data_IF_889705674384
#
_entry.id   IF_889705674384
#
_cell.length_a   1.000
_cell.length_b   1.000
_cell.length_c   1.000
_cell.angle_alpha   90.00
_cell.angle_beta   90.00
_cell.angle_gamma   90.00
#
_symmetry.space_group_name_H-M   'P 1'
#
loop_
_entity.id
_entity.type
_entity.pdbx_description
1 polymer ?
#
# COMPACT_ATOMS: atom_id res chain seq x y z
N UNK A 1 -24.04 -10.94 -3.90
CA UNK A 1 -22.86 -10.81 -3.26
C UNK A 1 -21.92 -11.81 -3.89
N UNK A 2 -20.98 -11.52 -5.25
CA UNK A 2 -20.51 -12.52 -5.55
C UNK A 2 -18.98 -12.71 -4.87
N UNK A 3 -19.10 -14.32 -4.60
CA UNK A 3 -17.84 -14.35 -3.82
C UNK A 3 -16.47 -14.87 -4.93
N UNK A 4 -15.25 -14.40 -4.65
CA UNK A 4 -14.67 -14.82 -5.54
C UNK A 4 -13.83 -15.99 -5.11
N UNK A 5 -13.92 -17.38 -5.51
CA UNK A 5 -13.90 -18.42 -5.74
C UNK A 5 -12.23 -18.79 -6.09
N UNK A 6 -11.33 -17.75 -6.72
CA UNK A 6 -10.32 -17.94 -7.13
C UNK A 6 -9.08 -17.53 -6.44
N UNK A 7 -8.76 -17.65 -4.74
CA UNK A 7 -7.84 -17.33 -3.76
C UNK A 7 -6.42 -18.25 -4.24
N UNK A 8 -6.53 -19.41 -4.96
CA UNK A 8 -5.41 -20.39 -5.40
C UNK A 8 -3.97 -19.09 -6.08
N UNK A 9 -4.80 -18.24 -6.74
CA UNK A 9 -3.67 -17.03 -7.77
C UNK A 9 -3.22 -15.72 -6.87
N UNK A 10 -3.73 -15.78 -5.30
CA UNK A 10 -3.13 -14.86 -4.79
C UNK A 10 -1.82 -14.85 -4.29
N UNK A 11 -1.93 -16.06 -3.92
CA UNK A 11 0.03 -16.56 -3.77
C UNK A 11 1.03 -15.91 -4.42
N UNK A 12 0.58 -15.66 -5.50
CA UNK A 12 2.10 -15.28 -6.61
C UNK A 12 1.95 -13.81 -6.48
N UNK A 13 1.31 -12.91 -6.29
CA UNK A 13 0.83 -11.33 -6.39
C UNK A 13 1.62 -10.65 -5.16
N UNK A 14 2.51 -9.81 -4.82
CA UNK A 14 2.36 -9.36 -4.21
C UNK A 14 2.05 -8.58 -2.92
N UNK A 15 0.84 -8.08 -3.76
CA UNK A 15 -0.45 -7.59 -2.36
C UNK A 15 -1.81 -8.61 -2.85
N UNK A 16 -2.90 -8.06 -1.77
CA UNK A 16 -4.21 -8.36 -1.93
C UNK A 16 -5.05 -7.92 -2.87
N UNK A 17 -4.78 -6.60 -2.78
CA UNK A 17 -5.81 -5.90 -4.25
C UNK A 17 -5.42 -6.29 -5.38
N UNK A 18 -4.24 -6.36 -5.75
CA UNK A 18 -3.05 -6.56 -7.41
C UNK A 18 -3.66 -7.86 -7.46
N UNK A 19 -4.09 -8.77 -6.17
CA UNK A 19 -4.41 -10.45 -6.48
C UNK A 19 -6.09 -10.11 -6.98
N UNK A 20 -6.91 -9.60 -6.80
CA UNK A 20 -8.14 -9.44 -7.02
C UNK A 20 -8.42 -9.38 -8.48
N UNK A 21 -7.49 -8.34 -9.30
CA UNK A 21 -7.58 -8.09 -10.62
C UNK A 21 -7.71 -9.06 -11.57
N UNK A 22 -8.92 -8.83 -12.40
CA UNK A 22 -9.63 -9.76 -13.60
C UNK A 22 -10.22 -10.69 -12.92
N UNK A 23 -10.22 -10.81 -11.27
CA UNK A 23 -11.51 -11.76 -10.84
C UNK A 23 -12.81 -11.50 -10.74
N UNK A 24 -12.97 -10.05 -10.43
CA UNK A 24 -14.27 -9.59 -10.24
C UNK A 24 -14.75 -8.42 -11.01
N UNK A 25 -16.18 -9.11 -11.93
CA UNK A 25 -16.44 -7.91 -12.49
C UNK A 25 -17.07 -6.81 -12.27
N UNK A 26 -17.19 -5.85 -13.01
CA UNK A 26 -17.03 -4.37 -12.33
C UNK A 26 -16.70 -3.43 -11.36
N UNK A 27 -14.88 -4.73 -11.04
CA UNK A 27 -14.19 -4.08 -10.32
C UNK A 27 -12.41 -3.63 -11.22
N UNK A 28 -12.16 -2.51 -11.21
CA UNK A 28 -11.27 -2.06 -11.59
C UNK A 28 -9.83 -1.74 -10.95
N UNK A 29 -8.71 -2.49 -11.21
CA UNK A 29 -7.75 -2.27 -9.97
C UNK A 29 -7.03 -2.00 -11.15
N UNK A 30 -5.89 -1.01 -10.53
CA UNK A 30 -4.61 -0.21 -11.43
C UNK A 30 -3.77 0.06 -10.06
N UNK A 31 -2.71 -0.90 -10.93
CA UNK A 31 -1.17 -0.69 -10.02
C UNK A 31 -0.58 0.43 -9.79
N UNK A 32 0.11 1.65 -9.72
CA UNK A 32 0.36 2.86 -10.11
C UNK A 32 2.15 2.27 -10.13
N UNK A 33 2.91 1.74 -9.13
CA UNK A 33 3.93 0.95 -9.52
C UNK A 33 4.09 -0.08 -8.32
N UNK A 34 5.08 -1.11 -8.67
CA UNK A 34 5.82 -1.95 -7.90
C UNK A 34 6.60 -1.83 -6.79
N UNK A 35 7.02 -0.55 -6.44
CA UNK A 35 8.16 -0.47 -5.36
C UNK A 35 7.40 -0.69 -3.80
N UNK A 36 8.40 -1.30 -3.00
CA UNK A 36 8.08 -1.74 -1.84
C UNK A 36 7.18 -1.18 -1.15
N UNK A 37 6.35 -0.98 -0.17
CA UNK A 37 5.48 -0.32 0.94
C UNK A 37 4.45 0.33 0.06
N UNK A 38 4.88 0.85 -1.10
CA UNK A 38 3.99 2.20 -2.12
C UNK A 38 3.50 0.93 -3.17
N UNK A 39 3.38 -0.42 -3.56
CA UNK A 39 2.64 -1.22 -4.00
C UNK A 39 1.20 -1.46 -4.09
N UNK A 40 0.92 -1.19 -3.40
CA UNK A 40 -0.44 -1.10 -3.14
C UNK A 40 -1.77 -0.75 -4.83
N UNK A 41 -2.29 -1.49 -5.02
CA UNK A 41 -3.56 -0.65 -6.33
C UNK A 41 -4.87 0.03 -5.96
N UNK A 42 -4.35 0.70 -6.84
CA UNK A 42 -5.89 1.62 -6.73
C UNK A 42 -7.13 0.55 -6.93
N UNK A 43 -8.06 0.59 -6.05
CA UNK A 43 -9.46 0.00 -6.50
C UNK A 43 -10.81 0.70 -6.96
N UNK A 44 -11.42 0.72 -7.74
CA UNK A 44 -12.51 1.56 -8.38
C UNK A 44 -13.56 0.31 -8.48
N UNK A 45 -14.64 0.55 -8.00
CA UNK A 45 -15.93 -0.10 -7.82
C UNK A 45 -16.85 0.65 -9.07
N UNK A 46 -17.04 -0.14 -10.05
CA UNK A 46 -18.44 0.81 -11.09
C UNK A 46 -17.61 2.21 -11.68
N UNK A 47 -16.09 2.49 -11.93
CA UNK A 47 -15.68 3.41 -12.13
C UNK A 47 -15.52 4.52 -11.05
N UNK A 48 -15.36 5.86 -11.83
CA UNK A 48 -15.06 6.66 -11.01
C UNK A 48 -16.78 7.77 -11.16
N UNK A 49 -17.38 7.83 -10.26
CA UNK A 49 -18.84 8.52 -10.28
C UNK A 49 -18.40 9.90 -9.63
N UNK A 50 -17.16 10.39 -8.96
CA UNK A 50 -17.15 11.75 -8.24
C UNK A 50 -15.77 12.04 -8.55
N UNK A 51 -15.40 13.48 -8.35
CA UNK A 51 -14.71 14.22 -8.48
C UNK A 51 -13.34 14.05 -7.03
N UNK A 52 -14.26 13.53 -5.99
CA UNK A 52 -13.45 13.90 -4.95
C UNK A 52 -13.05 12.43 -4.59
N UNK A 53 -12.96 11.56 -3.78
CA UNK A 53 -12.46 10.04 -3.16
C UNK A 53 -13.36 9.22 -3.43
N UNK A 54 -13.30 8.69 -4.78
CA UNK A 54 -13.85 7.57 -5.54
C UNK A 54 -13.51 6.29 -4.85
N UNK A 55 -12.63 6.32 -3.60
CA UNK A 55 -12.32 4.49 -3.16
C UNK A 55 -13.53 3.81 -2.51
N UNK A 56 -13.32 2.82 -2.93
CA UNK A 56 -14.70 2.05 -2.28
C UNK A 56 -14.60 2.04 -0.47
N UNK A 57 -15.30 1.63 0.16
CA UNK A 57 -15.50 1.43 1.42
C UNK A 57 -15.14 0.43 2.19
N UNK A 58 -13.86 0.35 2.68
CA UNK A 58 -12.94 -1.33 2.94
C UNK A 58 -13.59 -1.51 4.23
N UNK A 59 -14.11 -3.15 4.59
CA UNK A 59 -14.26 -3.04 6.24
C UNK A 59 -13.18 -4.58 5.82
N UNK A 60 -12.75 -4.35 6.92
CA UNK A 60 -12.20 -5.82 7.81
C UNK A 60 -12.68 -6.37 9.07
N UNK A 61 -13.54 -7.72 8.74
CA UNK A 61 -13.93 -8.31 9.86
C UNK A 61 -15.14 -7.21 10.38
N UNK A 62 -16.11 -6.78 9.31
CA UNK A 62 -16.82 -5.14 9.91
C UNK A 62 -16.03 -3.96 10.61
N UNK A 63 -14.88 -3.99 10.61
CA UNK A 63 -14.80 -2.47 10.87
C UNK A 63 -13.84 -2.02 9.57
N UNK A 64 -14.15 -0.31 9.37
CA UNK A 64 -13.24 -0.05 8.61
C UNK A 64 -11.79 0.55 9.17
N UNK A 65 -11.14 -0.30 8.25
CA UNK A 65 -9.57 -0.22 8.23
C UNK A 65 -8.96 0.92 7.19
N UNK A 66 -9.60 1.33 6.10
CA UNK A 66 -9.15 2.28 5.03
C UNK A 66 -8.09 1.26 3.61
N UNK A 67 -7.57 -0.04 4.50
CA UNK A 67 -6.43 -0.61 3.33
C UNK A 67 -6.61 -1.86 3.80
N UNK A 68 -6.46 -3.33 2.96
CA UNK A 68 -6.13 -4.27 3.34
C UNK A 68 -5.34 -5.14 2.90
N UNK A 69 -4.25 -4.77 2.18
CA UNK A 69 -3.05 -4.55 1.39
C UNK A 69 -1.65 -5.57 2.44
N UNK A 70 -2.11 -4.43 3.46
CA UNK A 70 -1.49 -5.07 4.47
C UNK A 70 -2.00 -6.10 5.45
N UNK A 71 -2.60 -6.82 4.78
CA UNK A 71 -2.91 -8.46 5.47
C UNK A 71 -2.21 -9.49 4.83
N UNK A 72 -2.13 -10.45 5.58
CA UNK A 72 -1.25 -11.67 4.69
C UNK A 72 -2.44 -12.62 3.62
N UNK A 73 -2.70 -12.81 2.86
CA UNK A 73 -3.72 -13.37 2.02
C UNK A 73 -3.78 -14.91 2.43
N UNK A 74 -2.72 -15.31 3.22
CA UNK A 74 -3.29 -16.56 4.36
C UNK A 74 -4.49 -16.35 5.17
N UNK A 75 -4.32 -15.31 5.44
CA UNK A 75 -4.92 -14.60 6.46
C UNK A 75 -6.78 -14.19 6.25
N UNK A 76 -6.50 -14.68 5.05
CA UNK A 76 -8.08 -14.40 4.17
C UNK A 76 -9.31 -15.48 3.92
N UNK A 77 -10.02 -15.48 4.93
CA UNK A 77 -11.03 -16.55 4.29
C UNK A 77 -11.89 -16.17 2.93
N UNK A 78 -12.10 -15.04 2.85
CA UNK A 78 -12.95 -13.85 1.61
C UNK A 78 -13.07 -13.25 1.29
N UNK A 79 -13.58 -12.69 0.11
CA UNK A 79 -13.36 -11.01 -0.18
C UNK A 79 -14.39 -10.82 -1.28
N UNK A 80 -15.55 -10.37 -0.71
CA UNK A 80 -17.10 -9.79 -1.28
C UNK A 80 -16.77 -8.42 -1.52
N UNK A 81 -17.34 -7.96 -2.47
CA UNK A 81 -17.52 -7.23 -3.16
C UNK A 81 -19.30 -6.69 -3.28
N UNK A 82 -19.66 -5.53 -2.57
CA UNK A 82 -20.56 -4.98 -2.61
C UNK A 82 -21.16 -3.50 -3.99
N UNK A 83 -21.83 -4.27 -4.72
CA UNK A 83 -21.52 -3.10 -5.97
C UNK A 83 -22.66 -2.33 -6.13
N UNK A 84 -24.18 -2.93 -5.63
CA UNK A 84 -25.56 -2.44 -5.71
C UNK A 84 -25.45 -1.82 -4.36
N UNK A 85 -26.58 -0.45 -4.67
CA UNK A 85 -27.34 0.51 -3.61
C UNK A 85 -27.61 -0.42 -2.28
N UNK A 86 -28.63 -1.14 -2.77
CA UNK A 86 -29.42 -1.95 -1.74
C UNK A 86 -28.84 -3.25 -0.66
N UNK A 87 -27.87 -4.20 -1.46
CA UNK A 87 -26.44 -4.51 -0.40
C UNK A 87 -25.82 -3.09 0.08
N UNK A 88 -25.55 -2.49 0.10
CA UNK A 88 -24.96 -1.53 0.89
C UNK A 88 -25.33 -0.61 1.29
N UNK A 89 -26.43 -0.62 1.26
CA UNK A 89 -27.51 0.44 2.21
C UNK A 89 -27.29 0.42 3.33
N UNK A 90 -26.70 -0.37 4.32
CA UNK A 90 -26.61 -0.58 5.94
C UNK A 90 -25.21 0.41 6.29
N UNK A 91 -24.54 0.79 5.12
CA UNK A 91 -23.43 1.81 5.12
C UNK A 91 -23.31 3.07 4.41
N UNK A 92 -24.84 3.68 4.38
CA UNK A 92 -24.84 4.85 4.17
C UNK A 92 -24.02 5.59 2.82
N UNK A 93 -24.17 6.57 3.38
CA UNK A 93 -23.28 7.61 2.07
C UNK A 93 -21.71 6.84 2.16
N UNK A 94 -21.11 6.47 3.00
CA UNK A 94 -19.67 5.82 2.54
C UNK A 94 -19.58 4.68 1.44
N UNK A 95 -21.18 4.23 1.70
CA UNK A 95 -20.72 2.95 0.24
C UNK A 95 -21.47 3.18 -0.74
N UNK A 96 -21.27 4.62 -1.58
CA UNK A 96 -21.75 5.60 -2.37
C UNK A 96 -20.91 4.84 -3.72
N UNK A 97 -19.61 4.61 -3.78
CA UNK A 97 -18.30 4.45 -4.43
C UNK A 97 -18.38 2.72 -3.97
N UNK A 98 -19.44 1.61 -3.68
CA UNK A 98 -19.32 0.25 -3.01
C UNK A 98 -18.76 -0.10 -1.90
N UNK A 99 -19.14 -0.86 -1.69
CA UNK A 99 -18.01 -2.02 -0.13
C UNK A 99 -17.38 -2.94 -0.70
N UNK A 100 -15.88 -3.12 -0.29
CA UNK A 100 -15.13 -4.10 -0.04
C UNK A 100 -15.26 -5.07 1.72
N UNK A 101 -15.61 -5.86 1.67
CA UNK A 101 -15.99 -6.60 2.76
C UNK A 101 -14.19 -7.62 2.73
N UNK A 102 -13.75 -7.69 3.58
CA UNK A 102 -12.40 -8.90 3.71
C UNK A 102 -12.87 -9.69 4.85
N UNK A 103 -13.10 -10.49 4.67
CA UNK A 103 -13.40 -12.14 5.99
C UNK A 103 -11.88 -12.36 6.27
N UNK A 104 -11.19 -12.63 7.60
CA UNK A 104 -10.29 -13.34 8.05
C UNK A 104 -10.67 -14.71 8.28
N UNK A 105 -10.01 -15.52 8.28
CA UNK A 105 -10.07 -16.95 9.02
C UNK A 105 -10.19 -17.19 10.16
N UNK A 106 -11.39 -17.83 10.97
CA UNK A 106 -11.33 -18.27 12.20
C UNK A 106 -11.02 -19.96 12.44
N UNK A 107 -11.02 -20.01 13.50
CA UNK A 107 -11.01 -21.76 14.39
C UNK A 107 -12.00 -22.26 13.94
N UNK A 108 -12.06 -23.57 13.65
CA UNK A 108 -12.98 -24.56 13.89
C UNK A 108 -12.69 -26.06 14.66
N UNK A 109 -13.66 -26.09 15.21
CA UNK A 109 -13.74 -27.36 15.74
C UNK A 109 -13.03 -28.28 15.42
N UNK A 110 -12.02 -28.60 16.44
CA UNK A 110 -11.51 -29.97 16.46
C UNK A 110 -9.93 -29.74 16.53
N UNK A 111 -9.10 -30.99 15.74
CA UNK A 111 -7.17 -30.70 16.24
C UNK A 111 -6.64 -29.49 16.16
N UNK A 112 -5.68 -28.90 16.94
CA UNK A 112 -4.78 -27.73 16.17
C UNK A 112 -3.77 -28.28 15.26
N UNK A 113 -4.75 -27.65 13.68
CA UNK A 113 -3.97 -27.31 12.43
C UNK A 113 -3.17 -27.01 12.80
N UNK A 114 -1.59 -26.97 12.38
CA UNK A 114 -0.67 -26.58 12.21
C UNK A 114 0.34 -26.06 10.28
N UNK A 115 -0.17 -25.10 9.97
CA UNK A 115 0.08 -24.56 8.51
C UNK A 115 1.18 -23.62 8.81
N UNK A 116 2.47 -23.79 7.59
CA UNK A 116 3.38 -23.02 7.40
C UNK A 116 3.18 -22.69 5.74
N UNK A 117 3.43 -21.48 5.25
CA UNK A 117 3.95 -21.16 3.69
C UNK A 117 5.13 -20.52 3.66
N UNK A 118 5.62 -20.91 2.61
CA UNK A 118 7.23 -20.03 2.26
C UNK A 118 7.21 -19.69 0.53
N UNK A 119 7.18 -18.74 0.91
CA UNK A 119 7.79 -18.00 -0.61
C UNK A 119 8.64 -17.29 -1.24
N UNK A 120 9.48 -17.90 -2.09
CA UNK A 120 11.23 -16.84 -3.02
C UNK A 120 10.80 -16.43 -3.90
N UNK A 121 11.03 -15.47 -4.38
CA UNK A 121 10.55 -15.00 -5.39
C UNK A 121 12.10 -13.92 -5.68
N UNK A 122 12.47 -13.41 -7.27
CA UNK A 122 12.96 -12.61 -7.85
C UNK A 122 12.07 -11.57 -9.05
N UNK A 123 12.43 -10.70 -9.08
CA UNK A 123 11.33 -9.76 -9.74
C UNK A 123 12.83 -8.95 -10.31
N UNK A 124 12.75 -8.47 -11.85
CA UNK A 124 13.30 -7.43 -12.26
C UNK A 124 11.92 -6.79 -13.23
N UNK A 125 12.87 -5.47 -13.60
CA UNK A 125 12.26 -4.52 -14.28
C UNK A 125 11.58 -5.31 -15.30
N UNK A 126 10.27 -5.29 -15.67
CA UNK A 126 9.43 -5.93 -17.05
C UNK A 126 9.81 -5.44 -18.50
N UNK A 127 10.22 -3.72 -18.56
CA UNK A 127 10.18 -3.66 -19.76
C UNK A 127 10.84 -1.77 -19.38
N UNK A 128 12.35 -1.75 -19.82
CA UNK A 128 12.79 -0.97 -20.15
C UNK A 128 12.75 0.20 -21.68
N UNK A 129 12.94 1.32 -21.56
CA UNK A 129 12.87 1.95 -22.72
C UNK A 129 14.02 1.79 -23.19
N UNK A 130 13.99 1.37 -24.54
CA UNK A 130 15.69 1.24 -25.40
C UNK A 130 15.72 2.56 -26.21
N UNK A 131 17.30 3.26 -25.41
CA UNK A 131 17.59 4.60 -25.72
C UNK A 131 18.75 3.88 -26.67
N UNK A 132 19.17 5.41 -26.80
CA UNK A 132 20.22 5.53 -28.09
C UNK A 132 21.66 5.86 -27.29
N UNK A 133 22.48 4.45 -28.17
CA UNK A 133 23.67 4.50 -27.68
C UNK A 133 24.50 6.27 -27.92
N UNK A 134 25.37 6.46 -27.30
CA UNK A 134 26.12 7.93 -27.39
C UNK A 134 27.02 8.28 -28.93
N UNK A 135 27.08 7.20 -29.64
CA UNK A 135 26.89 7.51 -30.83
C UNK A 135 26.12 7.45 -32.11
N UNK A 136 24.98 7.15 -31.78
CA UNK A 136 23.80 7.32 -32.00
C UNK A 136 22.85 8.62 -32.07
N UNK A 137 23.41 8.94 -30.79
CA UNK A 137 22.59 10.08 -30.13
C UNK A 137 23.44 11.60 -30.91
N UNK A 138 24.81 11.66 -30.65
CA UNK A 138 25.58 12.46 -31.55
C UNK A 138 25.66 12.79 -32.80
N UNK A 139 25.14 11.81 -33.45
CA UNK A 139 25.29 11.94 -34.68
C UNK A 139 23.95 12.06 -35.17
N UNK A 140 22.70 11.78 -34.83
CA UNK A 140 21.39 12.46 -34.92
C UNK A 140 21.48 14.00 -34.37
N UNK A 141 21.91 14.42 -33.33
CA UNK A 141 22.00 15.69 -32.44
C UNK A 141 22.82 16.62 -33.93
N UNK A 142 23.90 16.19 -34.04
CA UNK A 142 24.65 16.85 -35.40
C UNK A 142 23.50 17.25 -36.47
N UNK A 143 23.24 15.88 -37.10
CA UNK A 143 22.12 16.45 -37.97
C UNK A 143 21.03 17.16 -37.68
N UNK A 144 21.01 17.24 -36.47
CA UNK A 144 19.52 17.93 -36.20
C UNK A 144 19.82 19.59 -36.28
N UNK A 145 21.12 19.81 -35.89
CA UNK A 145 21.57 20.76 -35.83
C UNK A 145 22.11 21.65 -36.96
N UNK A 146 22.73 20.58 -38.00
CA UNK A 146 22.63 20.92 -39.06
C UNK A 146 21.49 21.20 -40.37
N UNK A 147 20.67 20.71 -40.22
CA UNK A 147 18.95 21.08 -40.31
C UNK A 147 18.67 22.50 -39.66
N UNK A 148 19.00 22.96 -38.85
CA UNK A 148 18.54 24.11 -38.02
C UNK A 148 19.79 24.98 -38.52
N UNK A 149 20.44 24.63 -39.64
CA UNK A 149 21.56 25.70 -40.17
C UNK A 149 22.76 26.11 -38.77
N UNK A 150 23.05 25.21 -38.12
CA UNK A 150 24.25 25.32 -36.81
C UNK A 150 25.12 24.75 -37.01
N UNK A 151 26.23 24.70 -36.70
CA UNK A 151 27.29 23.66 -36.91
C UNK A 151 27.11 22.39 -36.12
N UNK A 152 27.73 21.30 -36.41
CA UNK A 152 27.37 19.80 -35.46
C UNK A 152 28.43 20.05 -34.49
N UNK A 153 27.92 19.64 -33.13
CA UNK A 153 28.56 19.71 -31.80
C UNK A 153 29.67 18.94 -31.63
N UNK A 154 29.92 17.42 -32.39
CA UNK A 154 30.80 16.70 -32.40
C UNK A 154 31.40 16.24 -33.85
N UNK A 155 32.83 16.18 -33.33
CA UNK A 155 33.72 16.02 -34.74
C UNK A 155 33.41 14.73 -34.73
N UNK A 156 33.91 14.03 -36.16
CA UNK A 156 33.99 12.90 -36.92
C UNK A 156 35.12 11.95 -35.95
N UNK A 157 35.96 12.59 -35.15
CA UNK A 157 36.77 12.06 -34.08
C UNK A 157 35.53 11.67 -33.19
N UNK A 158 35.07 12.45 -32.48
CA UNK A 158 34.34 11.77 -31.55
C UNK A 158 33.40 11.03 -31.72
N UNK A 159 32.86 11.02 -33.10
CA UNK A 159 31.67 9.98 -32.88
C UNK A 159 32.64 8.95 -33.33
N UNK A 160 33.54 8.65 -34.05
CA UNK A 160 34.52 7.22 -33.82
C UNK A 160 34.62 6.91 -32.45
N UNK A 161 35.19 7.86 -31.63
CA UNK A 161 35.51 7.30 -30.05
C UNK A 161 34.29 7.08 -29.18
N UNK A 162 32.93 7.45 -29.76
CA UNK A 162 31.32 7.13 -29.25
C UNK A 162 31.86 5.70 -29.56
N UNK A 163 31.77 5.23 -30.91
CA UNK A 163 31.64 4.27 -31.78
C UNK A 163 32.47 3.06 -30.97
N UNK A 164 34.11 3.14 -31.12
CA UNK A 164 34.85 2.31 -31.06
C UNK A 164 35.15 1.55 -29.35
N UNK A 165 34.05 2.83 -28.48
CA UNK A 165 34.35 2.83 -26.80
C UNK A 165 35.75 2.69 -26.32
N UNK A 166 36.93 3.41 -27.19
CA UNK A 166 38.71 3.67 -26.57
C UNK A 166 38.93 4.31 -25.53
N UNK A 167 37.70 5.31 -25.38
CA UNK A 167 38.04 6.27 -24.38
C UNK A 167 36.82 6.42 -23.44
N UNK A 168 36.46 5.57 -22.58
CA UNK A 168 35.57 5.13 -21.65
C UNK A 168 35.25 6.10 -20.58
N UNK A 169 35.74 7.45 -20.42
CA UNK A 169 35.73 8.28 -19.83
C UNK A 169 35.77 10.14 -20.23
N UNK A 170 35.92 10.28 -21.31
CA UNK A 170 35.70 11.32 -22.32
C UNK A 170 34.87 10.94 -23.17
N UNK A 171 34.48 9.63 -23.70
CA UNK A 171 33.31 9.80 -24.80
C UNK A 171 32.48 8.17 -24.42
N UNK A 172 31.72 8.16 -23.12
CA UNK A 172 31.48 7.67 -22.59
C UNK A 172 30.10 7.04 -23.29
N UNK A 173 29.93 5.67 -22.66
CA UNK A 173 28.11 5.10 -23.43
C UNK A 173 26.99 4.55 -22.05
N UNK A 174 27.04 5.27 -21.36
CA UNK A 174 26.93 5.29 -20.00
C UNK A 174 25.21 4.77 -20.16
N UNK A 175 24.32 3.62 -19.62
CA UNK A 175 23.52 3.04 -19.62
C UNK A 175 22.87 3.23 -18.24
N UNK A 176 22.20 4.59 -18.13
CA UNK A 176 21.63 4.95 -16.63
C UNK A 176 20.90 4.35 -15.90
N UNK A 177 20.06 3.26 -16.47
CA UNK A 177 19.16 2.45 -16.10
C UNK A 177 19.68 1.36 -15.20
N UNK A 178 21.02 0.71 -15.61
CA UNK A 178 21.90 0.00 -14.99
C UNK A 178 22.10 0.56 -13.56
N UNK A 179 22.77 1.67 -13.42
CA UNK A 179 22.48 1.99 -11.97
C UNK A 179 21.56 2.55 -11.33
N UNK A 180 20.78 2.37 -11.48
CA UNK A 180 19.49 2.35 -10.47
C UNK A 180 18.63 1.01 -10.55
N UNK A 181 18.49 0.10 -11.32
CA UNK A 181 18.12 -0.82 -11.24
C UNK A 181 19.10 -2.14 -10.81
N UNK A 182 18.33 -2.58 -10.04
CA UNK A 182 18.78 -4.51 -9.82
C UNK A 182 17.67 -5.47 -10.09
N UNK A 183 17.83 -6.85 -9.89
CA UNK A 183 17.13 -7.90 -9.44
C UNK A 183 17.12 -7.55 -8.44
N UNK A 184 15.49 -7.84 -7.71
CA UNK A 184 14.91 -7.48 -6.40
C UNK A 184 14.78 -9.14 -6.35
N UNK A 185 14.87 -9.07 -4.67
CA UNK A 185 14.87 -10.50 -3.72
C UNK A 185 13.63 -10.08 -2.82
N UNK A 186 12.73 -11.22 -2.72
CA UNK A 186 11.47 -11.15 -1.68
C UNK A 186 11.48 -12.79 -1.36
N UNK A 187 11.38 -12.75 -0.26
CA UNK A 187 10.55 -14.09 0.79
C UNK A 187 9.72 -13.84 1.95
N UNK A 188 9.06 -14.51 2.03
CA UNK A 188 7.90 -14.39 2.70
C UNK A 188 7.40 -15.88 3.49
N UNK A 189 7.07 -15.64 4.49
CA UNK A 189 7.12 -16.59 5.60
C UNK A 189 5.83 -16.43 6.40
N UNK A 190 4.87 -17.37 6.50
CA UNK A 190 3.74 -17.65 7.46
C UNK A 190 3.28 -18.86 7.98
N UNK A 191 3.02 -18.65 9.22
CA UNK A 191 2.88 -19.14 10.11
C UNK A 191 1.31 -19.43 10.40
N UNK A 192 0.23 -20.19 10.48
CA UNK A 192 -0.91 -20.23 11.01
C UNK A 192 -1.27 -21.77 11.66
N UNK A 193 -2.01 -21.16 12.92
CA UNK A 193 -2.00 -22.12 13.66
C UNK A 193 -3.62 -21.89 14.63
N UNK A 194 -4.36 -23.33 13.59
CA UNK A 194 -6.07 -23.04 14.46
C UNK A 194 -6.76 -24.39 14.75
N UNK A 195 -7.25 -24.16 15.42
CA UNK A 195 -8.32 -25.54 16.49
C UNK A 195 -9.47 -24.87 17.64
N UNK A 196 -9.48 -25.57 18.07
CA UNK A 196 -10.60 -25.62 18.81
C UNK A 196 -11.52 -27.18 19.46
N UNK A 197 -12.34 -26.47 20.50
CA UNK A 197 -13.55 -27.58 21.21
C UNK A 197 -14.87 -26.91 20.15
N UNK A 198 -16.24 -27.81 20.83
CA UNK A 198 -17.25 -26.74 20.13
C UNK A 198 -17.36 -25.11 21.25
N UNK A 199 -16.75 -24.97 22.27
CA UNK A 199 -16.77 -23.70 23.21
C UNK A 199 -16.06 -23.03 23.05
N UNK A 200 -14.49 -23.29 22.52
CA UNK A 200 -13.36 -22.33 22.21
C UNK A 200 -13.44 -22.57 20.71
N UNK A 201 -12.83 -22.05 19.71
CA UNK A 201 -12.17 -22.18 18.31
C UNK A 201 -11.02 -20.75 18.38
N UNK A 202 -9.60 -21.05 18.20
CA UNK A 202 -9.33 -20.42 18.02
C UNK A 202 -8.32 -20.30 16.82
N UNK A 203 -7.84 -19.18 15.91
CA UNK A 203 -6.81 -19.16 14.93
C UNK A 203 -5.68 -17.90 15.39
N UNK A 204 -4.66 -18.39 15.54
CA UNK A 204 -3.20 -17.33 15.40
C UNK A 204 -2.63 -17.36 14.53
N UNK A 205 -2.09 -16.69 13.83
CA UNK A 205 -1.19 -16.24 12.80
C UNK A 205 0.43 -15.05 12.63
N UNK A 206 1.22 -15.72 12.06
CA UNK A 206 2.35 -15.12 12.14
C UNK A 206 2.70 -14.75 11.00
N UNK A 207 3.32 -13.76 10.30
CA UNK A 207 3.66 -13.36 9.09
C UNK A 207 5.11 -12.54 8.92
N UNK A 208 5.91 -12.99 8.07
CA UNK A 208 7.46 -12.33 8.14
C UNK A 208 7.14 -11.90 6.30
N UNK A 209 7.67 -10.76 5.45
CA UNK A 209 7.83 -9.94 3.99
C UNK A 209 9.19 -9.58 4.07
N UNK A 210 10.46 -9.88 4.05
CA UNK A 210 11.85 -9.16 3.27
C UNK A 210 11.42 -9.50 1.47
N UNK A 211 11.66 -8.09 1.76
CA UNK A 211 11.78 -7.90 -0.17
C UNK A 211 12.55 -6.48 0.09
N UNK A 212 13.46 -7.01 -1.53
CA UNK A 212 14.25 -5.83 -1.83
C UNK A 212 13.84 -5.73 -3.49
N UNK A 213 13.67 -3.96 -3.43
CA UNK A 213 13.04 -3.48 -4.58
C UNK A 213 13.95 -3.34 -5.94
N UNK A 214 13.37 -3.55 -7.53
CA UNK A 214 13.87 -3.60 -8.58
C UNK A 214 14.60 -2.34 -8.48
N UNK A 215 14.05 -1.05 -8.17
CA UNK A 215 14.76 0.13 -7.52
C UNK A 215 16.09 0.49 -6.96
N UNK A 216 17.36 0.70 -6.92
CA UNK A 216 18.51 0.05 -5.69
C UNK A 216 17.40 1.20 -4.79
N UNK A 217 18.35 1.26 -3.38
CA UNK A 217 17.60 1.63 -2.03
C UNK A 217 16.03 1.52 -1.80
N UNK A 218 15.96 0.33 -2.51
CA UNK A 218 14.40 0.22 -2.01
C UNK A 218 14.10 -0.90 -1.38
N UNK A 219 13.79 -0.71 -0.04
CA UNK A 219 13.84 -2.32 0.57
C UNK A 219 12.24 -2.08 1.22
N UNK A 220 12.18 -3.31 2.14
CA UNK A 220 10.90 -3.52 2.96
C UNK A 220 11.18 -4.35 3.75
N UNK A 221 10.66 -4.40 5.21
CA UNK A 221 10.26 -5.32 6.03
C UNK A 221 8.77 -5.52 6.56
N UNK A 222 7.90 -6.71 6.69
CA UNK A 222 6.96 -6.28 7.39
C UNK A 222 6.59 -7.73 8.07
N UNK A 223 6.14 -7.21 9.57
CA UNK A 223 5.74 -8.21 10.44
C UNK A 223 4.37 -8.33 10.69
N UNK A 224 3.58 -9.10 10.38
CA UNK A 224 2.12 -9.61 11.02
C UNK A 224 1.75 -10.35 11.94
N UNK A 225 0.90 -10.15 12.90
CA UNK A 225 0.47 -11.14 13.83
C UNK A 225 -1.05 -10.64 13.96
N UNK A 226 -1.79 -12.11 13.97
CA UNK A 226 -3.13 -11.94 14.17
C UNK A 226 -3.50 -13.44 15.06
N UNK A 227 -4.87 -12.79 15.55
CA UNK A 227 -5.34 -13.69 16.64
C UNK A 227 -7.11 -13.38 16.43
N UNK A 228 -7.60 -14.85 16.13
CA UNK A 228 -9.29 -14.68 16.25
C UNK A 228 -10.08 -15.29 17.58
N UNK A 229 -10.56 -14.84 18.29
CA UNK A 229 -11.13 -16.63 18.82
C UNK A 229 -12.45 -16.68 19.11
N UNK A 230 -13.03 -16.95 19.26
CA UNK A 230 -14.69 -17.45 19.55
C UNK A 230 -14.80 -18.59 20.67
N UNK A 231 -15.46 -17.72 22.18
CA UNK A 231 -15.79 -18.35 23.35
C UNK A 231 -17.18 -18.82 23.41
N UNK A 232 -17.51 -19.90 23.48
CA UNK A 232 -19.63 -19.71 24.07
C UNK A 232 -18.99 -19.88 25.62
N UNK A 233 -19.15 -18.47 25.80
CA UNK A 233 -19.22 -18.85 27.65
C UNK A 233 -20.77 -19.45 28.29
N UNK A 234 -21.28 -19.36 27.51
CA UNK A 234 -23.22 -20.11 27.85
C UNK A 234 -23.60 -20.30 27.03
N UNK A 235 -25.03 -21.15 26.79
CA UNK A 235 -25.92 -21.29 25.79
C UNK A 235 -25.97 -20.16 25.25
N UNK A 236 -26.15 -19.29 25.28
CA UNK A 236 -26.72 -17.77 25.60
C UNK A 236 -26.19 -16.81 25.57
N UNK A 237 -24.62 -17.10 25.66
CA UNK A 237 -23.46 -16.07 25.54
C UNK A 237 -22.41 -16.61 25.07
N UNK A 238 -22.19 -15.38 23.65
CA UNK A 238 -20.78 -15.87 22.74
C UNK A 238 -20.03 -14.63 22.84
N UNK A 239 -19.17 -14.81 22.94
CA UNK A 239 -17.57 -13.50 23.09
C UNK A 239 -16.65 -14.08 21.61
N UNK A 240 -16.70 -12.99 20.86
CA UNK A 240 -15.80 -12.83 19.97
C UNK A 240 -14.70 -12.19 19.66
N UNK A 241 -13.06 -12.12 19.68
CA UNK A 241 -12.35 -11.57 19.72
C UNK A 241 -11.15 -11.31 18.18
N UNK A 242 -11.27 -10.37 17.40
CA UNK A 242 -10.32 -10.42 17.03
C UNK A 242 -9.24 -9.24 17.07
N UNK A 243 -8.04 -9.55 16.98
CA UNK A 243 -6.67 -9.20 16.89
C UNK A 243 -5.42 -8.90 15.87
N UNK A 244 -5.47 -7.99 15.62
CA UNK A 244 -4.15 -7.76 14.50
C UNK A 244 -3.22 -6.70 14.72
N UNK A 245 -2.27 -6.76 14.82
CA UNK A 245 -1.17 -6.34 14.38
C UNK A 245 -0.03 -6.11 13.17
N UNK A 246 0.66 -4.90 12.64
CA UNK A 246 1.30 -4.80 11.26
C UNK A 246 2.16 -4.05 12.10
N UNK A 247 3.49 -4.22 11.79
CA UNK A 247 4.92 -3.11 11.52
C UNK A 247 5.51 -3.68 9.96
N UNK A 248 5.25 -2.36 9.34
CA UNK A 248 5.82 -2.28 8.35
C UNK A 248 6.94 -1.28 7.91
N UNK A 249 7.86 -1.94 7.98
CA UNK A 249 9.27 -0.68 7.74
C UNK A 249 10.02 -1.02 6.33
N UNK A 250 9.77 0.31 5.22
CA UNK A 250 10.03 0.24 3.51
C UNK A 250 10.86 1.56 3.77
N UNK A 251 12.22 1.62 2.96
CA UNK A 251 12.64 2.97 2.64
C UNK A 251 12.74 3.11 0.64
N UNK A 252 12.79 4.13 0.17
CA UNK A 252 12.45 4.38 -1.25
C UNK A 252 14.21 5.36 -1.50
N UNK A 253 14.65 5.33 -2.87
CA UNK A 253 15.93 6.24 -2.84
C UNK A 253 15.22 8.30 -2.82
N UNK A 254 15.73 8.82 -2.47
CA UNK A 254 15.54 10.45 -2.82
C UNK A 254 16.73 11.21 -3.32
N UNK A 255 16.09 11.82 -4.22
CA UNK A 255 17.24 12.76 -5.20
C UNK A 255 17.57 13.64 -4.17
N UNK A 256 18.48 14.31 -4.39
CA UNK A 256 19.51 15.30 -3.27
C UNK A 256 18.73 16.58 -3.02
N UNK A 257 18.04 16.75 -4.40
CA UNK A 257 16.80 17.75 -4.19
C UNK A 257 15.37 17.93 -4.01
N UNK A 258 15.10 16.37 -3.69
CA UNK A 258 13.66 15.61 -3.05
C UNK A 258 12.68 14.88 -4.61
N UNK A 259 11.70 14.83 -4.61
CA UNK A 259 10.84 14.12 -5.06
C UNK A 259 11.33 13.08 -5.67
N UNK A 260 12.19 11.97 -4.47
CA UNK A 260 11.82 10.60 -4.57
C UNK A 260 12.44 9.50 -5.47
N UNK A 261 11.88 8.63 -5.67
CA UNK A 261 11.82 7.30 -6.60
C UNK A 261 11.78 8.13 -7.64
N UNK A 262 10.39 8.33 -8.31
CA UNK A 262 10.16 9.21 -9.37
C UNK A 262 11.42 10.26 -10.10
N UNK A 263 11.74 11.27 -8.95
CA UNK A 263 12.80 11.94 -9.53
C UNK A 263 14.21 11.36 -10.07
N UNK A 264 14.27 10.20 -9.53
CA UNK A 264 15.65 9.70 -10.01
C UNK A 264 15.47 8.73 -10.85
N UNK A 265 14.19 7.77 -11.15
CA UNK A 265 14.02 7.60 -12.39
C UNK A 265 13.56 8.40 -13.95
N UNK A 266 13.07 9.48 -14.05
CA UNK A 266 12.97 10.71 -14.73
C UNK A 266 14.56 11.64 -15.14
N UNK A 267 15.41 11.42 -14.22
CA UNK A 267 16.65 11.56 -14.14
C UNK A 267 17.70 10.66 -14.76
N UNK A 268 17.13 9.57 -14.76
CA UNK A 268 17.93 8.27 -15.46
C UNK A 268 17.46 8.36 -17.24
N UNK A 269 16.23 8.59 -17.16
CA UNK A 269 15.13 8.66 -18.45
C UNK A 269 15.52 9.58 -19.58
N UNK A 270 16.57 10.80 -18.64
CA UNK A 270 16.62 11.96 -19.20
C UNK A 270 18.19 12.17 -19.53
N UNK A 271 19.04 11.77 -18.94
CA UNK A 271 20.62 12.42 -19.05
C UNK A 271 20.81 11.39 -20.01
N UNK A 272 21.76 12.21 -20.92
CA UNK A 272 22.46 12.53 -22.30
C UNK A 272 23.67 10.68 -22.08
N UNK A 273 23.54 10.05 -22.70
CA UNK A 273 24.29 9.12 -22.62
C UNK A 273 26.01 9.16 -23.04
N UNK A 274 26.24 9.97 -23.29
CA UNK A 274 27.51 10.45 -23.74
C UNK A 274 28.35 11.48 -21.95
N UNK A 275 27.51 11.48 -20.73
CA UNK A 275 27.89 12.33 -19.42
C UNK A 275 28.32 10.46 -18.94
N UNK A 276 29.17 10.74 -18.78
CA UNK A 276 29.88 9.62 -17.71
C UNK A 276 29.14 9.66 -16.35
N UNK A 277 29.46 8.45 -15.75
CA UNK A 277 28.79 8.12 -14.66
C UNK A 277 30.07 8.37 -13.46
N UNK A 278 30.91 7.75 -13.90
CA UNK A 278 32.23 8.69 -13.46
C UNK A 278 33.31 9.21 -14.16
N UNK A 279 34.07 10.60 -14.36
CA UNK A 279 35.13 11.04 -14.66
C UNK A 279 36.12 9.76 -14.08
N UNK A 280 37.55 10.18 -14.69
CA UNK A 280 38.89 9.64 -14.78
C UNK A 280 39.28 9.73 -13.14
N UNK A 281 39.06 11.26 -12.54
CA UNK A 281 39.35 11.49 -11.31
C UNK A 281 38.66 10.90 -10.33
N UNK A 282 37.66 9.72 -10.36
CA UNK A 282 36.56 9.45 -9.77
C UNK A 282 35.44 10.46 -9.41
N UNK A 283 35.50 11.76 -9.65
CA UNK A 283 34.11 12.69 -9.64
C UNK A 283 33.18 12.22 -10.47
N UNK A 284 31.85 12.07 -9.94
CA UNK A 284 30.73 12.15 -11.28
C UNK A 284 30.59 13.04 -12.37
N UNK A 285 30.10 12.52 -13.25
CA UNK A 285 29.37 13.66 -14.83
C UNK A 285 28.86 13.85 -14.20
N UNK A 286 28.27 15.77 -14.31
CA UNK A 286 27.49 16.12 -13.50
C UNK A 286 26.59 17.20 -14.85
N UNK A 287 25.49 17.30 -14.87
CA UNK A 287 24.13 18.15 -15.51
C UNK A 287 23.57 18.86 -14.22
N UNK A 288 22.92 19.97 -14.48
CA UNK A 288 22.06 20.80 -13.54
C UNK A 288 21.50 20.29 -13.01
N UNK A 289 20.25 19.12 -13.43
CA UNK A 289 19.58 18.31 -12.92
C UNK A 289 20.14 16.95 -12.20
N UNK A 290 21.28 16.66 -11.90
CA UNK A 290 22.27 16.04 -11.00
C UNK A 290 22.38 14.61 -11.89
N UNK A 291 23.16 13.77 -10.86
CA UNK A 291 23.59 12.37 -11.41
C UNK A 291 22.40 11.19 -10.55
N UNK A 292 21.69 10.35 -11.27
CA UNK A 292 20.60 10.16 -10.16
C UNK A 292 21.71 8.18 -10.04
N UNK A 293 22.93 8.05 -10.70
CA UNK A 293 23.92 6.79 -10.05
C UNK A 293 24.79 7.55 -8.69
N UNK A 294 25.31 8.95 -8.87
CA UNK A 294 25.43 9.36 -7.54
C UNK A 294 24.53 9.27 -6.46
N UNK A 295 23.17 9.45 -6.59
CA UNK A 295 22.06 9.59 -5.84
C UNK A 295 22.14 8.33 -4.76
N UNK A 296 22.25 7.14 -5.40
CA UNK A 296 22.22 5.66 -5.32
C UNK A 296 23.39 5.65 -4.45
N UNK A 297 24.70 5.93 -4.97
CA UNK A 297 25.77 5.92 -4.39
C UNK A 297 25.85 6.47 -2.82
N UNK A 298 25.45 7.58 -2.57
CA UNK A 298 25.75 8.22 -1.15
C UNK A 298 24.08 7.78 -0.55
N UNK A 299 23.61 6.63 -1.16
CA UNK A 299 22.70 6.17 -0.50
C UNK A 299 21.55 6.94 0.26
N UNK A 300 21.47 8.12 -0.64
CA UNK A 300 20.07 9.34 0.13
C UNK A 300 18.44 8.51 0.32
N UNK A 301 18.05 8.14 1.16
CA UNK A 301 16.77 7.46 1.71
C UNK A 301 15.65 8.52 2.50
N UNK A 302 14.65 7.80 1.79
CA UNK A 302 12.87 8.23 2.53
C UNK A 302 12.65 7.13 3.19
N UNK A 303 12.55 6.84 4.64
CA UNK A 303 12.24 5.83 5.31
C UNK A 303 10.96 6.15 5.79
N UNK A 304 9.83 4.57 6.02
CA UNK A 304 9.03 5.27 6.50
C UNK A 304 8.52 3.89 7.45
N UNK A 305 7.78 4.30 8.64
CA UNK A 305 7.70 3.33 9.33
C UNK A 305 6.18 3.13 9.38
N UNK A 306 5.51 2.11 9.49
CA UNK A 306 3.63 2.12 9.35
C UNK A 306 3.85 1.12 10.39
N UNK A 307 3.07 1.34 11.83
CA UNK A 307 2.43 0.70 12.11
C UNK A 307 0.92 0.10 12.62
N UNK A 308 0.27 -0.38 12.46
CA UNK A 308 -0.98 -0.62 12.51
C UNK A 308 -1.79 -1.46 13.62
N UNK A 309 -2.53 -1.53 14.40
CA UNK A 309 -3.09 -2.32 15.22
C UNK A 309 -4.56 -2.25 15.32
N UNK A 310 -5.55 -3.50 15.11
CA UNK A 310 -6.96 -3.53 15.36
C UNK A 310 -6.83 -4.64 16.03
N UNK A 311 -8.41 -3.82 17.28
CA UNK A 311 -8.93 -4.80 18.16
C UNK A 311 -10.39 -4.54 17.78
N UNK A 312 -11.37 -6.03 17.17
CA UNK A 312 -12.33 -5.87 18.11
C UNK A 312 -12.88 -7.54 18.91
N UNK A 313 -13.79 -6.52 19.72
CA UNK A 313 -14.44 -7.26 21.06
C UNK A 313 -16.33 -7.23 20.81
N UNK A 314 -16.26 -8.21 20.73
CA UNK A 314 -18.20 -8.38 20.63
C UNK A 314 -18.42 -9.55 21.02
N UNK A 315 -19.73 -9.20 22.14
CA UNK A 315 -20.45 -9.96 22.86
C UNK A 315 -21.96 -10.70 21.86
N UNK A 316 -22.04 -11.65 21.82
CA UNK A 316 -23.63 -11.91 21.16
C UNK A 316 -24.43 -12.47 22.12
N UNK A 317 -25.61 -11.93 22.49
CA UNK A 317 -26.94 -12.45 23.36
C UNK A 317 -27.60 -13.42 22.69
N UNK A 318 -27.99 -14.50 22.93
CA UNK A 318 -28.99 -15.37 21.93
C UNK A 318 -30.29 -15.11 22.98
N UNK A 319 -31.17 -14.06 22.51
CA UNK A 319 -32.15 -13.84 23.51
C UNK A 319 -33.22 -15.01 23.39
N UNK A 320 -33.61 -15.35 22.44
CA UNK A 320 -34.50 -16.54 22.07
C UNK A 320 -34.22 -16.98 20.52
N UNK A 321 -35.22 -18.27 20.46
CA UNK A 321 -34.82 -18.78 18.64
C UNK A 321 -34.67 -17.50 18.05
N UNK A 322 -33.77 -17.52 16.80
CA UNK A 322 -33.68 -16.75 15.52
C UNK A 322 -33.41 -15.42 16.13
N UNK A 323 -33.61 -14.61 17.68
CA UNK A 323 -33.33 -13.35 18.02
C UNK A 323 -31.84 -13.17 18.62
N UNK A 324 -30.96 -12.48 18.03
CA UNK A 324 -29.48 -11.96 18.85
C UNK A 324 -29.00 -10.98 18.61
N UNK A 325 -28.68 -10.26 20.08
CA UNK A 325 -28.09 -9.18 20.42
C UNK A 325 -26.60 -9.01 20.68
N UNK A 326 -26.05 -7.98 19.36
CA UNK A 326 -24.59 -8.05 20.01
C UNK A 326 -24.29 -6.73 19.72
N UNK A 327 -23.12 -6.89 20.96
CA UNK A 327 -22.69 -5.71 21.24
C UNK A 327 -21.26 -5.57 21.39
N UNK A 328 -20.69 -4.38 20.26
CA UNK A 328 -18.98 -5.10 19.51
C UNK A 328 -18.77 -3.30 19.73
N UNK A 329 -17.33 -3.46 20.65
CA UNK A 329 -16.73 -2.62 20.29
C UNK A 329 -15.28 -2.65 19.42
N UNK A 330 -14.91 -1.70 18.87
CA UNK A 330 -13.64 -1.53 18.28
C UNK A 330 -12.43 -0.28 18.22
N UNK A 331 -11.24 -1.11 17.94
CA UNK A 331 -10.11 0.24 18.22
C UNK A 331 -9.46 -0.14 16.99
N UNK A 332 -8.92 0.55 15.82
CA UNK A 332 -7.99 0.72 15.36
C UNK A 332 -7.03 2.09 15.10
N UNK A 333 -5.93 1.85 14.81
CA UNK A 333 -4.94 3.23 14.96
C UNK A 333 -4.01 2.64 13.93
N UNK A 334 -3.27 4.00 13.21
CA UNK A 334 -2.47 3.51 12.59
C UNK A 334 -1.18 5.15 12.75
N UNK A 335 -0.11 4.56 13.03
CA UNK A 335 0.70 5.17 13.16
C UNK A 335 1.84 5.41 11.87
N UNK A 336 2.11 5.98 11.30
CA UNK A 336 2.92 6.36 10.04
C UNK A 336 4.16 7.17 10.63
N UNK A 337 5.12 6.87 10.43
CA UNK A 337 6.45 7.88 10.49
C UNK A 337 7.37 8.02 9.47
N UNK A 338 7.86 9.11 8.81
CA UNK A 338 8.90 8.93 7.75
C UNK A 338 9.68 10.12 7.86
N UNK A 339 11.24 9.68 7.48
CA UNK A 339 12.18 10.19 7.86
C UNK A 339 12.98 10.40 6.89
N UNK A 340 12.43 11.93 5.60
CA UNK A 340 12.86 11.83 4.73
C UNK A 340 14.58 12.85 4.79
N UNK A 341 15.73 12.17 4.31
CA UNK A 341 16.52 12.33 4.65
C UNK A 341 17.10 12.37 3.36
N UNK A 342 17.57 13.73 2.63
CA UNK A 342 18.51 13.71 1.71
C UNK A 342 19.82 14.66 1.65
N UNK A 343 20.61 13.59 1.55
CA UNK A 343 21.82 13.71 1.49
C UNK A 343 22.64 14.65 0.41
N UNK A 344 23.70 15.51 0.87
CA UNK A 344 24.26 16.43 0.13
C UNK A 344 25.22 15.90 -1.26
N UNK A 345 25.00 15.62 -2.04
CA UNK A 345 25.63 15.55 -3.03
C UNK A 345 26.51 16.24 -3.95
N UNK A 346 28.16 15.74 -3.72
CA UNK A 346 29.19 16.24 -4.61
C UNK A 346 29.35 15.78 -5.86
N UNK A 347 29.46 16.76 -6.84
CA UNK A 347 29.49 15.71 -8.56
C UNK A 347 30.81 16.28 -8.71
N UNK A 348 31.23 17.10 -8.21
CA UNK A 348 32.81 17.76 -8.92
C UNK A 348 32.85 18.74 -7.65
N UNK A 349 34.36 19.78 -7.35
CA UNK A 349 34.80 20.50 -6.67
C UNK A 349 34.29 21.66 -6.95
N UNK A 350 33.20 22.06 -7.66
CA UNK A 350 32.32 22.84 -8.02
C UNK A 350 30.86 22.73 -7.87
N UNK A 351 30.56 21.77 -8.83
CA UNK A 351 29.22 21.06 -9.07
C UNK A 351 28.17 20.44 -7.66
N UNK A 352 27.38 20.60 -7.18
CA UNK A 352 27.39 20.20 -5.59
C UNK A 352 25.31 20.10 -5.84
N UNK A 353 24.60 19.80 -5.12
CA UNK A 353 23.33 19.58 -4.38
C UNK A 353 23.26 19.42 -3.13
N UNK A 354 22.65 20.37 -2.30
CA UNK A 354 22.53 20.20 -0.93
C UNK A 354 21.71 21.70 -0.40
N UNK A 355 22.42 22.06 0.99
CA UNK A 355 23.18 20.98 2.05
C UNK A 355 22.16 19.88 2.48
N UNK A 356 22.84 19.10 3.29
CA UNK A 356 22.28 18.36 3.35
C UNK A 356 20.79 18.39 4.39
N UNK A 357 19.54 17.69 4.37
CA UNK A 357 18.48 17.91 4.96
C UNK A 357 17.60 16.71 5.57
N UNK A 358 17.13 16.80 6.57
CA UNK A 358 15.93 16.27 7.52
C UNK A 358 14.57 17.01 7.65
N UNK A 359 13.88 15.97 6.70
CA UNK A 359 12.36 16.11 7.50
C UNK A 359 11.41 14.69 8.02
N UNK A 360 10.97 14.89 9.02
CA UNK A 360 10.36 13.88 9.63
C UNK A 360 8.86 14.38 9.86
N UNK A 361 8.27 13.49 9.98
CA UNK A 361 6.66 13.58 9.98
C UNK A 361 6.31 12.43 10.78
N UNK A 362 5.40 12.55 11.54
CA UNK A 362 4.71 11.63 12.60
C UNK A 362 3.11 11.75 12.33
N UNK A 363 2.49 10.99 11.74
CA UNK A 363 1.32 11.26 11.59
C UNK A 363 0.45 9.82 12.38
N UNK A 364 -0.15 9.68 13.22
CA UNK A 364 -1.19 9.16 13.57
C UNK A 364 -2.63 9.27 13.55
N UNK A 365 -3.59 8.08 13.34
CA UNK A 365 -5.21 8.37 13.43
C UNK A 365 -5.90 7.13 14.35
N UNK A 366 -6.77 7.33 14.73
CA UNK A 366 -7.21 6.10 15.76
C UNK A 366 -9.08 6.50 15.44
N UNK A 367 -9.44 5.19 15.67
CA UNK A 367 -10.54 5.06 15.15
C UNK A 367 -11.24 3.99 16.17
N UNK A 368 -12.21 4.40 17.48
CA UNK A 368 -13.23 3.99 17.93
C UNK A 368 -15.15 3.91 17.44
N UNK A 369 -14.88 2.37 17.47
CA UNK A 369 -16.29 1.96 16.88
C UNK A 369 -16.96 1.42 18.14
N UNK A 370 -18.15 1.83 18.52
CA UNK A 370 -19.51 1.03 19.17
C UNK A 370 -20.75 0.99 18.41
N UNK A 371 -20.94 -0.80 18.52
CA UNK A 371 -21.88 -1.44 17.57
C UNK A 371 -23.10 -2.30 18.56
N UNK A 372 -24.18 -1.66 18.63
CA UNK A 372 -25.49 -2.27 19.12
C UNK A 372 -26.28 -2.70 18.23
N UNK A 373 -26.50 -4.00 17.88
CA UNK A 373 -27.17 -4.41 16.84
C UNK A 373 -28.58 -5.24 17.09
N UNK A 374 -28.94 -5.58 16.87
CA UNK A 374 -30.29 -6.53 17.15
C UNK A 374 -30.87 -7.38 15.33
N UNK A 375 -30.81 -8.71 15.98
CA UNK A 375 -30.73 -9.79 14.91
C UNK A 375 -31.86 -10.24 14.95
N UNK A 376 -32.77 -10.70 13.44
CA UNK A 376 -33.91 -11.09 13.69
C UNK A 376 -33.67 -12.12 12.59
N UNK A 377 -33.54 -13.42 12.78
CA UNK A 377 -33.45 -14.67 11.56
C UNK A 377 -34.23 -15.60 11.78
N UNK A 378 -35.22 -16.38 10.99
CA UNK A 378 -36.06 -17.34 11.74
C UNK A 378 -36.57 -17.91 10.48
N UNK A 379 -36.96 -18.72 10.04
CA UNK A 379 -38.01 -19.23 9.16
C UNK A 379 -38.91 -20.00 9.42
N UNK A 380 -40.26 -19.93 9.08
CA UNK A 380 -41.36 -20.33 9.24
C UNK A 380 -42.32 -21.07 8.72
N UNK A 381 -42.97 -22.12 8.43
CA UNK A 381 -43.43 -23.03 7.90
C UNK A 381 -42.44 -23.59 6.76
N UNK A 382 -41.26 -23.49 6.99
CA UNK A 382 -40.32 -23.90 6.55
C UNK A 382 -40.10 -23.13 4.69
N UNK A 383 -41.12 -22.62 4.62
CA UNK A 383 -41.20 -21.87 3.12
C UNK A 383 -41.28 -20.17 3.58
N UNK A 384 -40.98 -19.34 4.34
CA UNK A 384 -40.84 -18.01 4.34
C UNK A 384 -39.86 -17.56 6.09
N UNK A 385 -38.78 -17.30 5.33
CA UNK A 385 -37.58 -16.90 5.89
C UNK A 385 -37.58 -15.37 5.80
N UNK A 386 -37.50 -14.92 7.22
CA UNK A 386 -37.48 -13.46 7.66
C UNK A 386 -36.03 -13.05 8.22
N UNK A 387 -35.75 -12.06 7.51
CA UNK A 387 -34.46 -11.59 8.39
C UNK A 387 -34.73 -10.51 9.01
N UNK A 388 -34.65 -9.55 10.06
CA UNK A 388 -34.18 -8.39 10.20
C UNK A 388 -33.32 -7.82 10.96
N UNK A 389 -32.42 -6.80 10.95
CA UNK A 389 -31.65 -5.99 11.84
C UNK A 389 -32.19 -4.21 11.53
N UNK A 390 -31.90 -3.76 12.94
CA UNK A 390 -31.95 -3.11 13.75
C UNK A 390 -30.43 -2.63 13.89
N UNK A 391 -29.44 -1.59 13.83
CA UNK A 391 -28.17 -1.17 14.59
C UNK A 391 -28.30 0.45 14.99
N UNK A 392 -27.09 0.45 15.83
CA UNK A 392 -26.70 1.52 16.55
C UNK A 392 -25.20 1.79 16.36
N UNK A 393 -24.60 2.97 15.95
CA UNK A 393 -23.02 2.67 15.72
C UNK A 393 -22.82 4.35 16.16
N UNK A 394 -21.65 4.29 17.04
CA UNK A 394 -20.85 5.49 17.32
C UNK A 394 -19.88 5.28 16.57
N UNK A 395 -19.20 6.39 15.97
CA UNK A 395 -17.72 5.63 15.29
C UNK A 395 -17.07 7.66 15.81
N UNK A 396 -16.01 7.49 16.22
CA UNK A 396 -15.45 8.52 16.75
C UNK A 396 -13.63 8.32 15.84
N UNK A 397 -13.32 9.67 15.43
CA UNK A 397 -11.70 9.32 14.00
C UNK A 397 -11.24 10.23 14.94
N UNK A 398 -9.85 10.54 15.48
CA UNK A 398 -9.14 11.09 16.01
C UNK A 398 -8.10 11.50 15.01
N UNK A 399 -7.44 12.12 14.10
CA UNK A 399 -6.35 12.02 13.27
C UNK A 399 -5.29 13.45 13.88
N UNK A 400 -3.94 13.10 14.47
CA UNK A 400 -2.83 14.07 14.21
C UNK A 400 -1.75 13.86 13.67
N UNK A 401 -0.93 15.13 12.95
CA UNK A 401 -0.18 15.07 12.10
C UNK A 401 1.45 16.27 12.94
N UNK A 402 2.89 16.18 12.98
CA UNK A 402 3.12 16.46 13.02
C UNK A 402 4.45 16.75 12.24
N UNK A 403 5.07 17.73 11.98
CA UNK A 403 6.42 18.01 10.47
C UNK A 403 7.43 18.87 11.78
N UNK A 404 8.84 18.54 11.55
CA UNK A 404 9.53 19.05 12.11
C UNK A 404 10.53 18.98 10.72
N UNK A 405 11.46 19.77 10.71
CA UNK A 405 12.48 20.07 9.54
C UNK A 405 13.73 21.08 10.07
N UNK A 406 14.98 20.45 9.42
CA UNK A 406 16.13 21.34 9.41
C UNK A 406 17.22 21.00 8.34
N UNK A 407 18.21 21.70 8.10
CA UNK A 407 19.38 21.38 7.04
C UNK A 407 20.72 21.83 7.73
N UNK A 408 21.63 21.63 6.85
CA UNK A 408 22.74 22.04 7.03
C UNK A 408 23.47 21.14 8.22
N UNK A 409 23.28 19.88 8.00
CA UNK A 409 24.37 18.87 9.11
C UNK A 409 25.82 18.91 9.04
N UNK A 410 26.69 18.62 10.42
CA UNK A 410 28.21 18.63 10.40
C UNK A 410 28.55 17.84 9.42
N UNK A 411 28.11 16.73 8.92
CA UNK A 411 28.14 15.77 7.75
C UNK A 411 26.91 14.59 7.87
N UNK A 412 27.30 13.37 6.71
CA UNK A 412 25.92 13.15 6.42
C UNK A 412 25.45 11.93 7.22
N UNK A 413 26.05 11.46 8.32
CA UNK A 413 26.06 10.59 9.13
C UNK A 413 25.19 10.68 10.27
N UNK A 414 25.34 12.16 10.64
CA UNK A 414 24.59 12.61 11.49
C UNK A 414 22.71 13.10 11.25
N UNK A 415 21.89 12.20 11.71
CA UNK A 415 20.55 11.57 11.56
C UNK A 415 19.00 12.36 12.39
N UNK A 416 19.75 12.67 13.10
CA UNK A 416 19.23 13.34 14.42
C UNK A 416 19.24 14.26 13.96
N UNK A 417 17.56 15.38 13.91
CA UNK A 417 16.94 16.86 13.81
C UNK A 417 17.74 17.84 14.55
N UNK A 418 18.34 17.18 15.73
CA UNK A 418 19.33 18.21 16.84
C UNK A 418 20.99 18.75 16.21
N UNK A 419 20.98 17.91 14.99
CA UNK A 419 22.25 17.88 14.59
C UNK A 419 22.61 18.79 13.33
N UNK A 420 21.18 18.80 12.56
CA UNK A 420 21.03 20.18 11.85
C UNK A 420 21.17 21.39 12.58
N UNK A 421 21.34 22.76 11.52
CA UNK A 421 21.25 24.54 11.76
C UNK A 421 20.14 24.31 12.66
N UNK A 422 20.18 24.96 13.51
CA UNK A 422 19.04 25.62 14.13
C UNK A 422 18.86 26.51 13.46
N UNK A 423 18.71 27.77 13.16
CA UNK A 423 18.70 28.35 12.42
C UNK A 423 17.51 28.39 11.06
N UNK A 424 17.37 26.99 10.33
CA UNK A 424 16.68 26.64 9.59
C UNK A 424 15.48 26.02 9.88
N UNK A 425 15.90 25.61 11.29
CA UNK A 425 14.16 24.59 11.75
C UNK A 425 13.16 25.31 10.83
N UNK A 426 12.45 24.08 11.17
CA UNK A 426 10.59 24.73 10.64
C UNK A 426 9.89 23.59 11.10
N UNK A 427 8.70 23.89 11.49
CA UNK A 427 7.81 22.55 12.32
C UNK A 427 6.09 23.22 11.62
N UNK A 428 5.51 22.43 11.74
CA UNK A 428 4.21 21.99 11.61
C UNK A 428 3.27 21.26 12.39
N UNK A 429 1.80 21.13 12.44
CA UNK A 429 1.36 20.41 12.82
C UNK A 429 -0.45 20.54 12.98
N UNK A 430 -0.79 19.68 12.87
CA UNK A 430 -2.65 19.71 13.01
C UNK A 430 -3.20 18.91 13.79
N UNK A 431 -4.31 19.07 13.72
CA UNK A 431 -5.06 17.61 14.55
C UNK A 431 -6.88 18.00 13.64
N UNK A 432 -7.50 16.42 13.42
CA UNK A 432 -8.86 16.52 13.14
C UNK A 432 -9.29 15.60 14.23
N UNK A 433 -10.99 15.86 14.08
CA UNK A 433 -11.59 14.58 15.01
C UNK A 433 -13.04 15.14 14.14
N UNK A 434 -13.45 13.64 14.25
CA UNK A 434 -14.91 13.43 13.66
C UNK A 434 -15.56 12.98 13.98
N UNK A 435 -16.87 12.54 14.75
CA UNK A 435 -17.71 11.93 15.56
C UNK A 435 -19.05 11.40 14.48
N UNK A 436 -19.50 10.34 14.41
CA UNK A 436 -20.67 9.88 13.44
C UNK A 436 -21.45 8.82 14.61
N UNK A 437 -22.51 9.39 14.92
CA UNK A 437 -23.65 8.69 15.32
C UNK A 437 -24.44 8.19 14.21
N UNK A 438 -24.84 6.65 14.16
CA UNK A 438 -26.05 6.35 12.69
C UNK A 438 -26.85 5.38 13.43
N UNK A 439 -28.25 5.06 12.93
CA UNK A 439 -29.21 4.38 13.51
C UNK A 439 -29.81 4.14 11.24
N UNK A 440 -29.70 2.50 11.75
CA UNK A 440 -29.97 1.75 10.27
C UNK A 440 -30.68 0.61 10.55
N UNK A 441 -31.32 0.10 9.35
CA UNK A 441 -32.58 -1.11 9.42
C UNK A 441 -32.34 -1.44 8.20
N UNK A 442 -32.15 -3.23 8.40
CA UNK A 442 -32.23 -4.08 7.19
C UNK A 442 -33.27 -5.06 7.24
N UNK A 443 -34.78 -5.50 6.56
CA UNK A 443 -35.62 -5.77 6.35
C UNK A 443 -35.62 -6.94 5.02
N UNK A 444 -35.61 -8.46 5.26
CA UNK A 444 -35.36 -9.02 4.03
C UNK A 444 -36.22 -10.20 4.00
N UNK A 445 -36.96 -10.63 3.15
CA UNK A 445 -37.82 -11.51 2.91
C UNK A 445 -37.87 -12.48 2.22
N UNK A 446 -37.90 -13.55 1.63
CA UNK A 446 -37.56 -14.74 1.41
C UNK A 446 -38.44 -16.42 1.54
N UNK A 447 -39.09 -16.08 0.25
CA UNK A 447 -40.25 -17.33 -0.07
C UNK A 447 -39.85 -18.63 -0.81
N UNK A 448 -39.77 -19.40 -0.42
CA UNK A 448 -39.70 -20.68 -0.89
C UNK A 448 -37.78 -20.56 -1.89
N UNK A 449 -36.87 -19.96 -1.04
CA UNK A 449 -35.55 -19.56 -1.74
C UNK A 449 -35.57 -18.91 -2.74
N UNK A 450 -36.99 -17.85 -2.82
CA UNK A 450 -36.84 -16.92 -3.82
C UNK A 450 -37.17 -15.71 -3.20
N UNK A 451 -36.06 -14.80 -3.27
CA UNK A 451 -36.14 -13.45 -3.01
C UNK A 451 -37.12 -12.66 -3.42
N UNK A 452 -38.16 -12.01 -3.16
CA UNK A 452 -39.00 -10.91 -3.46
C UNK A 452 -38.24 -9.66 -3.31
N UNK A 453 -37.69 -9.39 -4.16
CA UNK A 453 -37.00 -7.67 -4.05
C UNK A 453 -38.05 -7.00 -4.31
N UNK A 454 -38.88 -5.63 -3.76
CA UNK A 454 -39.67 -5.12 -3.56
C UNK A 454 -39.05 -3.44 -3.65
N UNK A 455 -38.31 -3.65 -4.22
CA UNK A 455 -37.63 -2.38 -5.08
C UNK A 455 -37.85 -2.05 -6.61
N UNK A 456 -38.62 -1.50 -7.05
CA UNK A 456 -38.44 -1.27 -8.64
C UNK A 456 -37.43 -0.40 -9.19
N UNK A 457 -36.26 -1.07 -9.94
CA UNK A 457 -35.25 -0.93 -10.74
C UNK A 457 -35.49 0.01 -11.40
N UNK A 458 -34.82 1.22 -11.53
CA UNK A 458 -35.35 2.01 -12.21
C UNK A 458 -34.66 1.69 -13.63
N UNK A 459 -35.64 1.63 -14.37
CA UNK A 459 -35.10 1.09 -15.82
C UNK A 459 -34.71 2.03 -16.45
N UNK A 460 -32.98 2.06 -17.27
CA UNK A 460 -32.54 3.28 -17.75
C UNK A 460 -33.79 3.57 -19.34
N UNK A 461 -33.91 4.62 -18.88
CA UNK A 461 -34.45 5.61 -20.53
C UNK A 461 -33.21 6.46 -20.91
#
# INVERSE_FOLDING_TARGET
AQESRGLGDVYKRQNVSSALQGLTPGVTITSGTGQPGSDGATIRVRGVGTLNNANPYILVDGIETGTFDSIDPNDIESISVLKDAASAAIYGSKAANGVILVTTKRGKAGKATVSYNGNVSFSNVSTLIDRLSSYDYARLYNQLLTQDGASPRFTDEDLRLFQDGTDPYGHPNTVWTDYIYRTGFMHKHSLNVSGGSEDVKYMASAGFLGQEGTLRNSDRQQFNLRTNLDIKLSDKFTMRTNMAFIHNDYSEPNASYGGGSTQLIRQADRIAPWIPYKKEDGSYGSISDGNPAAWVDINSRKYHLLQNFSGILAFDYHIIDGLTFTLQGAYVTNIKETKDYRKECWYDDVNYHGPDQLGETISRWSRYTLDALLNYDKTFNQDHHFKAMVGYKIEKYDYRNLYAFRKSFPNSEVTDLNGGDSSTQTNSGYSRELALLSYFGRLNYDYKGCLLYTSPSPRDS
#
